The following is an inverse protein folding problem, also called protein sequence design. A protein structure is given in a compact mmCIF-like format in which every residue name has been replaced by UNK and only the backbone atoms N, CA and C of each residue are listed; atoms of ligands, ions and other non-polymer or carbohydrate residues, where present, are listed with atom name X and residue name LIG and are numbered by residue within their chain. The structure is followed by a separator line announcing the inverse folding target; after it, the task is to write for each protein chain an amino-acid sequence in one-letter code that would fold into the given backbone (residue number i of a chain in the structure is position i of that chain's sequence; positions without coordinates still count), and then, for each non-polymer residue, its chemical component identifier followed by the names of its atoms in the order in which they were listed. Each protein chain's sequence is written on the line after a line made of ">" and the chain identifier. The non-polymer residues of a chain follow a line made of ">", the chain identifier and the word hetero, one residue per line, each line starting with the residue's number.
data_IF_960200608903
#
_entry.id   IF_960200608903
#
_cell.length_a   1.000
_cell.length_b   1.000
_cell.length_c   1.000
_cell.angle_alpha   90.00
_cell.angle_beta   90.00
_cell.angle_gamma   90.00
#
_symmetry.space_group_name_H-M   'P 1'
#
loop_
_entity.id
_entity.type
_entity.pdbx_description
1 polymer ?
#
# COMPACT_ATOMS: atom_id res chain seq x y z
N UNK A 1 -5.49 -13.51 -22.38
CA UNK A 1 -5.64 -12.31 -22.22
C UNK A 1 -6.70 -11.83 -21.23
N UNK A 2 -7.61 -12.80 -20.68
CA UNK A 2 -8.05 -12.90 -19.22
C UNK A 2 -8.01 -12.36 -17.69
N UNK A 3 -6.63 -12.74 -17.51
CA UNK A 3 -5.53 -12.65 -16.57
C UNK A 3 -4.84 -11.40 -16.00
N UNK A 4 -4.78 -10.65 -17.56
CA UNK A 4 -4.56 -9.52 -17.52
C UNK A 4 -5.64 -8.31 -17.62
N UNK A 5 -6.67 -8.68 -17.75
CA UNK A 5 -8.22 -7.76 -17.60
C UNK A 5 -8.58 -7.98 -15.90
N UNK A 6 -8.16 -8.62 -15.61
CA UNK A 6 -8.46 -9.18 -14.10
C UNK A 6 -7.83 -8.40 -12.99
N UNK A 7 -5.91 -8.44 -13.48
CA UNK A 7 -5.43 -7.65 -13.00
C UNK A 7 -5.41 -6.03 -12.73
N UNK A 8 -5.78 -5.51 -14.19
CA UNK A 8 -5.91 -3.91 -14.23
C UNK A 8 -7.42 -4.10 -13.67
N UNK A 9 -8.32 -4.33 -13.51
CA UNK A 9 -9.47 -4.48 -12.69
C UNK A 9 -8.61 -3.96 -11.04
N UNK A 10 -8.27 -4.79 -11.26
CA UNK A 10 -7.88 -4.82 -9.31
C UNK A 10 -6.90 -3.44 -9.14
N UNK A 11 -5.78 -3.40 -10.34
CA UNK A 11 -5.22 -2.06 -10.38
C UNK A 11 -5.98 -0.84 -10.24
N UNK A 12 -6.86 -0.70 -10.89
CA UNK A 12 -7.95 0.61 -10.42
C UNK A 12 -8.83 0.72 -9.35
N UNK A 13 -8.63 -0.64 -8.61
CA UNK A 13 -9.09 -0.30 -7.08
C UNK A 13 -8.06 0.55 -6.22
N UNK A 14 -6.95 -0.02 -6.25
CA UNK A 14 -6.10 0.47 -5.66
C UNK A 14 -6.05 2.20 -5.18
N UNK A 15 -6.11 3.03 -5.74
CA UNK A 15 -6.32 4.48 -5.18
C UNK A 15 -7.55 4.43 -4.29
N UNK A 16 -8.55 3.59 -4.20
CA UNK A 16 -9.76 3.55 -3.07
C UNK A 16 -8.84 3.17 -1.81
N UNK A 17 -8.28 2.05 -2.42
CA UNK A 17 -7.57 1.45 -1.13
C UNK A 17 -6.14 2.47 -0.53
N UNK A 18 -5.83 3.04 -1.52
CA UNK A 18 -4.89 4.12 -0.99
C UNK A 18 -5.53 5.28 -0.23
N UNK A 19 -6.33 5.65 -0.57
CA UNK A 19 -7.10 7.08 0.14
C UNK A 19 -7.73 6.24 1.51
N UNK A 20 -8.40 4.85 1.52
CA UNK A 20 -8.71 4.61 2.89
C UNK A 20 -7.31 4.52 3.22
N UNK A 21 -6.21 4.37 3.51
CA UNK A 21 -5.31 3.83 4.18
C UNK A 21 -4.09 5.02 4.35
N UNK A 22 -4.76 6.52 4.42
CA UNK A 22 -4.08 7.54 3.89
C UNK A 22 -3.38 7.72 5.19
N UNK A 23 -3.77 7.59 6.44
CA UNK A 23 -2.72 7.79 7.60
C UNK A 23 -1.52 7.42 7.74
N UNK A 24 -1.48 5.75 7.48
CA UNK A 24 -0.86 5.06 7.55
C UNK A 24 0.66 4.93 6.62
N UNK A 25 0.14 5.27 4.93
CA UNK A 25 0.78 5.64 3.63
C UNK A 25 2.08 6.91 4.12
N UNK A 26 0.87 8.29 4.91
CA UNK A 26 2.14 9.67 4.54
C UNK A 26 2.65 9.29 5.91
N UNK A 27 2.59 8.10 7.11
CA UNK A 27 3.70 8.15 8.17
C UNK A 27 4.59 7.00 7.54
N UNK A 28 4.30 6.25 6.60
CA UNK A 28 5.42 5.68 6.00
C UNK A 28 6.32 5.80 4.77
N UNK A 29 5.40 7.11 3.98
CA UNK A 29 6.03 8.02 3.21
C UNK A 29 7.10 8.89 3.97
N UNK A 30 6.78 9.43 5.30
CA UNK A 30 7.42 10.27 5.92
C UNK A 30 8.90 9.82 6.11
N UNK A 31 8.55 8.29 7.20
CA UNK A 31 10.31 7.53 6.94
C UNK A 31 11.11 7.45 5.58
N UNK A 32 10.00 7.03 4.57
CA UNK A 32 11.08 6.83 3.65
C UNK A 32 11.68 8.36 2.47
N UNK A 33 10.78 9.26 2.68
CA UNK A 33 10.97 10.93 2.42
C UNK A 33 12.36 11.17 3.28
N UNK A 34 12.31 10.76 4.61
CA UNK A 34 13.15 10.79 5.70
C UNK A 34 14.89 10.78 5.41
N UNK A 35 15.09 9.31 4.39
CA UNK A 35 15.90 8.62 3.87
C UNK A 35 16.48 9.30 3.09
N UNK A 36 15.75 10.18 1.80
CA UNK A 36 16.44 10.35 0.72
C UNK A 36 17.10 9.39 -0.04
N UNK A 37 18.64 9.35 0.03
CA UNK A 37 19.09 9.12 -1.03
C UNK A 37 20.24 7.34 -0.60
N UNK A 38 19.94 6.96 1.08
CA UNK A 38 20.50 6.09 1.70
C UNK A 38 19.44 5.24 2.73
N UNK A 39 17.99 4.71 2.12
CA UNK A 39 17.55 4.26 2.36
C UNK A 39 17.85 2.24 2.86
N UNK A 40 18.39 2.56 4.11
CA UNK A 40 18.46 0.94 4.40
C UNK A 40 17.14 -0.08 4.59
N UNK A 41 17.74 -0.89 3.97
CA UNK A 41 16.89 -2.11 4.14
C UNK A 41 16.07 -2.51 5.35
N UNK A 42 14.82 -2.64 6.24
CA UNK A 42 13.75 -2.34 6.77
C UNK A 42 13.73 -1.09 7.86
N UNK A 43 14.79 0.01 7.28
CA UNK A 43 14.40 1.32 8.06
C UNK A 43 13.15 1.36 8.19
N UNK A 44 12.22 1.22 7.28
CA UNK A 44 10.69 1.79 7.95
C UNK A 44 9.94 0.86 8.08
N UNK A 45 10.51 -0.61 8.56
CA UNK A 45 9.93 -1.60 8.63
C UNK A 45 8.45 -1.42 9.40
N UNK A 46 8.46 -1.06 10.19
CA UNK A 46 7.34 -0.97 11.24
C UNK A 46 6.02 -0.15 11.19
N UNK A 47 6.30 1.08 9.87
CA UNK A 47 5.34 1.77 9.08
C UNK A 47 4.90 1.03 8.11
N UNK A 48 5.95 0.78 7.40
CA UNK A 48 5.51 0.11 6.08
C UNK A 48 4.40 -1.18 6.33
N UNK A 49 4.56 -2.32 7.36
CA UNK A 49 3.92 -3.11 7.97
C UNK A 49 2.20 -2.80 8.66
N UNK A 50 2.35 -1.50 9.39
CA UNK A 50 1.05 -0.70 9.65
C UNK A 50 -0.03 -0.61 8.33
N UNK A 51 1.18 0.03 7.35
CA UNK A 51 0.23 0.27 6.06
C UNK A 51 -0.21 -0.90 5.51
N UNK A 52 0.74 -2.07 5.11
CA UNK A 52 0.13 -3.28 4.40
C UNK A 52 -1.12 -4.28 5.53
N UNK A 53 -0.99 -4.18 6.77
CA UNK A 53 -2.13 -4.49 7.61
C UNK A 53 -2.86 -3.09 7.04
N UNK A 54 -3.42 -2.48 7.22
CA UNK A 54 -4.62 -1.67 6.77
C UNK A 54 -4.94 -1.58 5.25
N UNK A 55 -3.96 -1.94 4.37
CA UNK A 55 -4.25 -2.27 2.79
C UNK A 55 -5.19 -3.44 2.85
N UNK A 56 -4.53 -4.86 2.94
CA UNK A 56 -5.02 -6.05 3.59
C UNK A 56 -6.43 -5.62 4.58
N UNK A 57 -6.86 -5.05 5.37
CA UNK A 57 -7.88 -5.30 6.07
C UNK A 57 -8.62 -4.50 5.17
N UNK A 58 -8.46 -2.84 4.33
CA UNK A 58 -9.71 -2.11 3.29
C UNK A 58 -9.89 -2.98 1.71
N UNK A 59 -8.96 -3.68 1.47
CA UNK A 59 -9.01 -4.73 0.18
C UNK A 59 -10.15 -6.09 0.53
N UNK A 60 -10.14 -6.42 1.93
CA UNK A 60 -10.94 -7.51 2.42
C UNK A 60 -12.58 -6.79 2.18
N UNK A 61 -12.49 -5.80 2.47
CA UNK A 61 -14.12 -5.01 2.60
C UNK A 61 -14.20 -4.86 1.32
N UNK A 62 -13.15 -4.48 0.58
CA UNK A 62 -13.88 -4.03 -1.33
C UNK A 62 -13.93 -5.48 -1.76
N UNK A 63 -13.61 -6.61 -1.34
CA UNK A 63 -13.60 -7.68 -1.91
C UNK A 63 -12.62 -7.79 -2.90
N UNK A 64 -11.29 -7.65 -2.58
CA UNK A 64 -10.27 -7.60 -4.14
C UNK A 64 -8.73 -8.24 -3.14
N UNK A 65 -8.09 -8.42 -3.79
CA UNK A 65 -6.53 -8.74 -3.11
C UNK A 65 -5.64 -7.89 -3.43
N UNK A 66 -4.37 -7.55 -2.68
CA UNK A 66 -3.31 -7.00 -3.23
C UNK A 66 -1.94 -7.83 -3.14
#
# INVERSE_FOLDING_TARGET
>A
MEAVNKARARYLKFPKLLLECRGEATAYAACVSAAQDNIAKDQCRKDFEHFVACLRRAAAKLGTRI
#
